data_IF_357928229833
#
_entry.id   IF_357928229833
#
_cell.length_a   1.000
_cell.length_b   1.000
_cell.length_c   1.000
_cell.angle_alpha   90.00
_cell.angle_beta   90.00
_cell.angle_gamma   90.00
#
_symmetry.space_group_name_H-M   'P 1'
#
loop_
_entity.id
_entity.type
_entity.pdbx_description
1 polymer ?
#
# COMPACT_ATOMS: atom_id res chain seq x y z
N UNK A 1 15.95 9.17 6.82
CA UNK A 1 16.76 8.81 7.87
C UNK A 1 15.48 7.77 8.47
N UNK A 2 15.65 6.32 8.77
CA UNK A 2 14.26 5.32 8.73
C UNK A 2 14.15 5.36 10.25
N UNK A 3 13.06 5.31 10.51
CA UNK A 3 12.50 5.32 11.99
C UNK A 3 11.55 3.93 12.11
N UNK A 4 12.44 2.71 12.63
CA UNK A 4 11.87 1.83 13.14
C UNK A 4 10.60 1.74 13.43
N UNK A 5 9.16 0.52 12.83
CA UNK A 5 7.84 0.74 13.32
C UNK A 5 7.90 0.74 14.95
N UNK A 6 6.66 1.09 15.15
CA UNK A 6 6.36 1.60 16.84
C UNK A 6 7.56 2.49 17.62
N UNK A 7 8.71 2.78 16.52
CA UNK A 7 9.93 4.08 17.13
C UNK A 7 9.03 5.60 17.16
N UNK A 8 9.96 6.08 18.23
CA UNK A 8 10.17 7.92 18.12
C UNK A 8 11.30 8.41 17.60
N UNK A 9 11.96 9.43 17.35
CA UNK A 9 12.79 10.05 17.50
C UNK A 9 12.60 11.26 17.28
N UNK A 10 13.03 12.11 18.28
CA UNK A 10 13.53 13.78 18.19
C UNK A 10 14.17 14.21 17.05
N UNK A 11 13.43 14.96 16.13
CA UNK A 11 14.09 15.52 15.06
C UNK A 11 14.59 17.22 15.72
N UNK A 12 14.41 17.67 16.84
CA UNK A 12 15.16 19.01 17.36
C UNK A 12 14.50 19.49 18.13
N UNK A 13 14.53 20.53 19.13
CA UNK A 13 13.62 21.71 19.58
C UNK A 13 14.08 23.16 18.91
N UNK A 14 13.12 23.46 19.32
CA UNK A 14 13.22 25.17 18.96
C UNK A 14 12.94 25.47 20.57
N UNK A 15 13.86 26.74 20.57
CA UNK A 15 14.00 28.11 21.60
C UNK A 15 13.59 29.16 20.96
N UNK A 16 12.58 30.11 22.27
CA UNK A 16 12.61 31.03 22.05
C UNK A 16 14.02 31.91 22.04
N UNK A 17 14.41 33.18 21.45
CA UNK A 17 15.81 33.70 21.42
C UNK A 17 15.86 34.77 22.93
N UNK A 18 14.31 35.39 23.32
CA UNK A 18 14.18 36.38 23.22
C UNK A 18 13.47 35.92 24.96
N UNK A 19 13.99 35.79 26.03
CA UNK A 19 13.21 35.16 27.83
C UNK A 19 11.94 35.97 28.01
N UNK A 20 10.66 35.34 28.12
CA UNK A 20 9.15 35.54 28.32
C UNK A 20 8.48 36.23 27.23
N UNK A 21 9.17 35.88 26.10
CA UNK A 21 8.54 36.07 25.08
C UNK A 21 7.67 34.91 24.47
N UNK A 22 6.32 34.96 23.53
CA UNK A 22 6.12 33.52 23.23
C UNK A 22 6.84 33.98 21.51
N UNK A 23 6.73 32.88 20.97
CA UNK A 23 7.06 32.64 19.24
C UNK A 23 6.41 31.69 18.73
N UNK A 24 5.95 31.92 17.57
CA UNK A 24 5.41 31.17 16.42
C UNK A 24 6.11 30.26 15.40
N UNK A 25 6.40 29.40 15.00
CA UNK A 25 7.14 28.19 14.14
C UNK A 25 6.37 27.37 13.34
N UNK A 26 6.62 27.45 12.15
CA UNK A 26 5.65 26.25 11.58
C UNK A 26 6.64 25.47 10.61
N UNK A 27 6.59 24.07 10.98
CA UNK A 27 7.52 22.92 10.01
C UNK A 27 6.49 22.23 8.90
N UNK A 28 7.68 21.84 7.99
CA UNK A 28 7.04 21.40 6.84
C UNK A 28 8.06 19.73 6.95
N UNK A 29 7.23 18.76 6.92
CA UNK A 29 7.96 17.46 6.66
C UNK A 29 7.37 16.61 5.85
N UNK A 30 8.25 15.90 4.97
CA UNK A 30 7.45 14.46 4.09
C UNK A 30 7.68 13.51 5.08
N UNK A 31 7.52 12.26 4.58
CA UNK A 31 7.38 10.81 5.05
C UNK A 31 6.32 10.01 3.96
N UNK A 32 7.85 8.67 4.05
CA UNK A 32 6.70 7.60 3.32
C UNK A 32 7.07 6.04 4.11
N UNK A 33 6.36 5.44 4.15
CA UNK A 33 6.77 4.08 4.54
C UNK A 33 7.71 3.00 3.56
N UNK A 34 8.11 2.44 4.02
CA UNK A 34 9.71 1.69 3.82
C UNK A 34 11.15 2.27 4.12
N UNK A 35 11.85 1.74 3.34
CA UNK A 35 13.37 1.96 2.95
C UNK A 35 13.65 2.82 1.91
N UNK A 36 13.66 4.45 1.67
CA UNK A 36 14.54 4.83 0.20
C UNK A 36 15.82 4.70 0.25
N UNK A 37 16.29 4.11 1.01
CA UNK A 37 17.97 3.72 0.51
C UNK A 37 18.08 2.57 -0.06
N UNK A 38 17.06 1.69 -0.01
CA UNK A 38 17.23 0.46 -0.65
C UNK A 38 16.28 0.49 -2.03
N UNK A 39 17.23 -0.30 -3.24
CA UNK A 39 16.46 -0.31 -4.20
C UNK A 39 16.00 -1.37 -4.30
N UNK A 40 14.40 -1.06 -4.59
CA UNK A 40 13.16 -2.24 -5.04
C UNK A 40 14.16 -3.42 -5.74
N UNK A 41 13.43 -4.86 -5.32
CA UNK A 41 14.36 -6.04 -5.85
C UNK A 41 12.60 -6.30 -7.52
N UNK A 42 13.64 -5.35 -8.27
CA UNK A 42 12.52 -5.49 -9.39
C UNK A 42 12.10 -6.77 -9.86
N UNK A 43 12.33 -7.80 -9.80
CA UNK A 43 12.75 -9.44 -9.94
C UNK A 43 11.43 -9.73 -9.29
N UNK A 44 10.66 -9.41 -8.21
CA UNK A 44 9.81 -10.06 -7.13
C UNK A 44 8.75 -10.39 -7.75
N UNK A 45 8.04 -11.59 -8.14
CA UNK A 45 6.86 -11.70 -8.19
C UNK A 45 6.19 -11.94 -7.21
N UNK A 46 4.91 -11.15 -6.98
CA UNK A 46 3.73 -11.19 -5.77
C UNK A 46 3.05 -12.39 -6.31
N UNK A 47 2.16 -13.03 -4.96
CA UNK A 47 1.02 -13.75 -5.21
C UNK A 47 -0.38 -13.03 -5.12
N UNK A 48 -1.41 -13.23 -5.80
CA UNK A 48 -2.73 -12.19 -5.86
C UNK A 48 -3.12 -12.44 -4.18
N UNK A 49 -3.13 -11.07 -3.53
CA UNK A 49 -3.37 -10.94 -2.75
C UNK A 49 -4.80 -11.34 -1.92
N UNK A 50 -5.05 -12.38 -2.57
CA UNK A 50 -6.97 -12.80 -1.65
C UNK A 50 -6.34 -14.58 -2.11
N UNK A 51 -8.25 -14.99 -1.07
CA UNK A 51 -7.48 -16.78 -0.94
C UNK A 51 -7.37 -17.45 -2.22
N UNK A 52 -6.54 -18.47 -1.94
CA UNK A 52 -6.80 -19.27 -3.11
C UNK A 52 -8.44 -19.87 -3.55
N UNK A 53 -8.46 -20.00 -4.74
CA UNK A 53 -10.01 -20.67 -5.40
C UNK A 53 -11.01 -19.12 -5.50
N UNK A 54 -9.79 -18.27 -4.77
CA UNK A 54 -11.34 -16.60 -5.32
C UNK A 54 -10.90 -16.43 -6.88
N UNK A 55 -12.27 -16.29 -7.53
CA UNK A 55 -11.90 -15.30 -8.63
C UNK A 55 -12.34 -13.93 -8.84
N UNK A 56 -11.57 -13.24 -9.45
CA UNK A 56 -11.97 -11.50 -9.40
C UNK A 56 -11.34 -11.39 -10.50
N UNK A 57 -12.16 -10.21 -11.32
CA UNK A 57 -11.78 -8.96 -12.24
C UNK A 57 -10.71 -8.26 -11.97
N UNK A 58 -9.37 -7.88 -12.68
CA UNK A 58 -9.34 -6.48 -12.78
C UNK A 58 -10.11 -5.52 -13.19
N UNK A 59 -10.54 -4.83 -12.43
CA UNK A 59 -11.20 -3.30 -12.29
C UNK A 59 -10.88 -2.66 -13.03
N UNK A 60 -9.46 -2.10 -12.34
CA UNK A 60 -8.74 -1.17 -12.70
C UNK A 60 -6.96 -1.65 -12.96
N UNK A 61 -6.23 -0.88 -13.74
CA UNK A 61 -4.83 -1.88 -13.72
C UNK A 61 -4.15 -0.62 -14.32
N UNK A 62 -2.87 -0.53 -14.37
CA UNK A 62 -1.74 0.63 -15.05
C UNK A 62 -2.08 0.20 -16.66
N UNK A 63 -1.63 0.93 -17.49
CA UNK A 63 -1.41 0.77 -18.78
C UNK A 63 -3.05 0.78 -19.46
N UNK A 64 -4.54 0.43 -18.69
CA UNK A 64 -6.29 0.16 -18.86
C UNK A 64 -6.27 1.84 -19.42
N UNK A 65 -7.41 1.36 -20.28
CA UNK A 65 -7.75 2.44 -21.07
C UNK A 65 -8.75 3.56 -20.05
N UNK A 66 -9.74 2.76 -18.90
CA UNK A 66 -10.04 3.42 -17.48
C UNK A 66 -8.94 2.72 -16.38
N UNK A 67 -8.93 4.68 -15.91
CA UNK A 67 -7.81 4.11 -14.56
C UNK A 67 -7.95 5.28 -14.07
N UNK A 68 -8.26 5.41 -12.78
CA UNK A 68 -8.09 6.98 -12.06
C UNK A 68 -7.19 7.00 -10.72
N UNK A 69 -6.15 5.79 -11.36
CA UNK A 69 -4.57 6.46 -10.86
C UNK A 69 -3.79 6.73 -11.55
N UNK A 70 -3.70 7.85 -11.21
CA UNK A 70 -3.03 9.04 -12.06
C UNK A 70 -2.07 9.45 -11.03
N UNK A 71 -1.76 9.30 -9.59
CA UNK A 71 -1.39 9.74 -8.87
C UNK A 71 0.20 8.84 -9.10
N UNK A 72 1.47 9.12 -8.45
CA UNK A 72 2.52 8.39 -8.41
C UNK A 72 2.54 7.26 -7.28
N UNK A 73 1.64 7.08 -6.24
CA UNK A 73 1.18 6.11 -5.31
C UNK A 73 0.71 5.50 -5.59
N UNK A 74 -0.48 5.75 -6.77
CA UNK A 74 -1.34 4.29 -7.62
C UNK A 74 -0.87 4.00 -8.51
N UNK A 75 -0.17 4.88 -9.88
CA UNK A 75 0.16 4.25 -11.07
C UNK A 75 -0.02 3.64 -11.18
N UNK A 76 0.58 2.33 -10.79
CA UNK A 76 1.17 1.18 -10.86
C UNK A 76 -0.16 -0.10 -9.71
N UNK A 77 -1.36 0.47 -9.34
CA UNK A 77 -1.97 -0.15 -8.55
C UNK A 77 -2.60 -1.12 -9.36
N UNK A 78 -3.89 -1.99 -8.80
CA UNK A 78 -4.25 -3.09 -9.68
C UNK A 78 -5.42 -2.83 -8.46
N UNK A 79 -7.07 -2.66 -9.15
CA UNK A 79 -7.62 -2.83 -9.02
C UNK A 79 -8.88 -4.07 -8.82
N UNK A 80 -8.68 -5.11 -7.47
CA UNK A 80 -9.76 -6.25 -8.19
C UNK A 80 -10.63 -6.46 -7.54
N UNK A 81 -12.11 -6.76 -8.63
CA UNK A 81 -13.49 -6.59 -7.81
C UNK A 81 -13.59 -7.79 -7.14
N UNK A 82 -13.84 -7.44 -5.71
CA UNK A 82 -14.05 -8.42 -4.60
C UNK A 82 -15.58 -8.27 -3.80
N UNK A 83 -16.57 -9.24 -3.86
CA UNK A 83 -17.33 -9.05 -2.56
C UNK A 83 -16.71 -8.58 -1.41
N UNK A 84 -17.50 -7.84 -0.58
CA UNK A 84 -17.29 -7.73 0.83
C UNK A 84 -16.82 -8.89 1.62
N UNK A 85 -16.05 -8.79 2.42
CA UNK A 85 -15.81 -9.91 3.36
C UNK A 85 -14.76 -11.43 2.53
N UNK A 86 -14.70 -10.95 1.40
CA UNK A 86 -13.78 -11.58 0.96
C UNK A 86 -11.53 -11.87 1.43
N UNK A 87 -11.66 -13.07 2.45
CA UNK A 87 -10.49 -12.87 2.90
C UNK A 87 -8.96 -12.34 1.66
N UNK A 88 -8.40 -11.05 2.94
CA UNK A 88 -6.96 -11.15 1.77
C UNK A 88 -5.89 -11.55 3.10
N UNK A 89 -5.10 -11.64 1.84
CA UNK A 89 -4.06 -12.55 2.42
C UNK A 89 -2.27 -12.06 2.24
N UNK A 90 -1.19 -11.48 2.80
CA UNK A 90 -0.21 -11.26 2.48
C UNK A 90 0.09 -11.74 1.36
N UNK A 91 0.26 -10.62 0.02
CA UNK A 91 0.83 -11.31 -1.46
C UNK A 91 2.14 -11.52 -1.33
N UNK A 92 2.71 -11.22 0.01
CA UNK A 92 4.48 -11.36 0.20
C UNK A 92 4.63 -11.40 1.90
N UNK A 93 5.88 -11.92 1.94
CA UNK A 93 6.04 -12.17 3.31
C UNK A 93 6.40 -10.81 4.12
N UNK A 94 6.60 -10.45 5.30
CA UNK A 94 7.20 -8.70 5.76
C UNK A 94 6.62 -8.68 7.01
N UNK A 95 6.45 -7.57 7.35
CA UNK A 95 6.41 -6.78 8.58
C UNK A 95 5.11 -6.08 8.60
N UNK A 96 4.30 -5.92 9.26
CA UNK A 96 3.55 -5.03 9.22
C UNK A 96 3.54 -3.72 9.89
N UNK A 97 3.38 -2.65 8.92
CA UNK A 97 4.17 -1.43 9.53
C UNK A 97 2.51 -0.24 9.84
N UNK A 98 1.92 -0.37 9.36
CA UNK A 98 0.75 0.62 9.22
C UNK A 98 -1.07 -0.32 9.29
N UNK A 99 -1.99 -0.30 10.10
CA UNK A 99 -3.23 -0.56 9.80
C UNK A 99 -4.20 1.09 10.10
N UNK A 100 -5.06 0.60 9.49
CA UNK A 100 -6.66 1.46 10.25
C UNK A 100 -7.70 0.42 9.19
N UNK A 101 -8.54 0.44 10.33
CA UNK A 101 -9.72 -0.42 10.24
C UNK A 101 -10.94 0.19 10.72
N UNK A 102 -11.18 1.52 11.31
CA UNK A 102 -12.41 1.63 12.18
C UNK A 102 -12.29 2.95 10.99
N UNK A 103 -12.76 3.04 9.96
CA UNK A 103 -13.26 4.11 9.17
C UNK A 103 -14.18 2.86 8.35
N UNK A 104 -15.95 3.31 8.62
CA UNK A 104 -17.23 2.88 8.07
C UNK A 104 -18.04 3.24 6.82
N UNK A 105 -17.71 4.22 6.49
CA UNK A 105 -17.80 5.38 4.79
C UNK A 105 -17.28 4.72 4.05
N UNK A 106 -17.58 4.27 2.66
CA UNK A 106 -17.25 4.38 1.49
C UNK A 106 -18.68 5.21 0.39
N UNK A 107 -18.00 5.34 -0.44
CA UNK A 107 -18.40 5.83 -1.52
C UNK A 107 -17.72 7.23 -2.44
N UNK A 108 -18.35 7.48 -4.28
CA UNK A 108 -17.43 8.37 -4.96
C UNK A 108 -17.54 9.93 -4.31
N UNK A 109 -17.23 9.80 -2.67
CA UNK A 109 -16.70 11.31 -2.34
C UNK A 109 -15.57 11.55 -2.18
N UNK A 110 -15.05 12.58 -2.71
CA UNK A 110 -14.01 13.07 -2.67
C UNK A 110 -13.42 13.39 -0.66
N UNK A 111 -14.38 13.68 -0.03
CA UNK A 111 -13.99 13.88 1.25
C UNK A 111 -14.02 12.58 1.65
N UNK A 112 -13.66 11.30 1.39
CA UNK A 112 -13.44 9.93 1.96
C UNK A 112 -12.03 9.89 1.59
N UNK A 113 -11.52 10.52 0.60
CA UNK A 113 -9.96 10.00 0.24
C UNK A 113 -9.38 9.06 0.84
N UNK A 114 -9.01 10.14 2.19
CA UNK A 114 -8.09 9.38 3.64
C UNK A 114 -8.52 8.87 4.55
N UNK A 115 -10.05 8.03 4.31
CA UNK A 115 -11.05 7.25 5.25
C UNK A 115 -10.81 6.11 4.83
N UNK A 116 -10.03 5.50 4.27
CA UNK A 116 -9.86 4.13 3.50
C UNK A 116 -9.15 3.02 4.54
N UNK A 117 -9.92 2.28 5.29
CA UNK A 117 -9.33 1.15 6.23
C UNK A 117 -8.02 0.20 4.82
N UNK A 118 -6.59 0.08 5.80
CA UNK A 118 -5.60 -0.20 5.24
C UNK A 118 -4.55 -0.80 5.79
N UNK A 119 -4.05 -1.78 5.54
CA UNK A 119 -3.23 -2.52 6.00
C UNK A 119 -1.76 -2.32 5.22
N UNK A 120 -0.62 -2.06 5.54
CA UNK A 120 0.42 -1.90 4.78
C UNK A 120 1.32 -2.92 5.50
N UNK A 121 2.01 -3.53 4.47
CA UNK A 121 3.33 -4.69 4.61
C UNK A 121 4.25 -4.26 4.43
N UNK A 122 5.53 -4.24 5.40
CA UNK A 122 7.52 -3.64 4.60
C UNK A 122 7.88 -5.01 4.48
N UNK A 123 8.35 -5.37 3.15
CA UNK A 123 9.06 -5.83 2.81
C UNK A 123 10.78 -6.07 3.26
N UNK A 124 11.91 -6.96 3.24
CA UNK A 124 12.90 -6.71 3.53
C UNK A 124 13.69 -6.12 2.24
N UNK A 125 13.37 -5.42 0.99
CA UNK A 125 14.13 -4.92 0.09
C UNK A 125 13.80 -3.34 0.28
N UNK A 126 13.10 -2.77 1.66
CA UNK A 126 12.38 -1.57 1.49
C UNK A 126 10.80 -1.37 0.98
N UNK A 127 10.68 -2.14 0.40
CA UNK A 127 9.22 -1.63 -0.32
C UNK A 127 8.40 -2.26 0.67
N UNK A 128 7.12 -1.58 -0.09
CA UNK A 128 6.23 -2.41 0.69
C UNK A 128 5.16 -2.74 -0.12
N UNK A 129 3.74 -3.12 0.53
CA UNK A 129 2.47 -3.79 0.21
C UNK A 129 1.54 -3.18 0.68
N UNK A 130 0.32 -2.55 -0.14
CA UNK A 130 -1.05 -1.75 0.52
C UNK A 130 -1.81 -2.61 -0.19
N UNK A 131 -3.10 -3.14 0.86
CA UNK A 131 -4.30 -3.80 0.50
C UNK A 131 -5.30 -2.28 0.98
N UNK A 132 -5.56 -2.12 0.26
CA UNK A 132 -7.44 -0.91 0.73
C UNK A 132 -8.45 -1.24 0.48
N UNK A 133 -9.06 -0.37 0.95
CA UNK A 133 -10.49 -0.43 1.04
C UNK A 133 -10.99 -1.92 1.48
N UNK A 134 -10.23 -2.11 2.83
CA UNK A 134 -11.00 -3.26 3.64
C UNK A 134 -12.04 -2.93 4.46
N UNK A 135 -12.67 -3.85 4.71
CA UNK A 135 -13.76 -3.73 5.89
C UNK A 135 -13.25 -3.03 7.36
N UNK A 136 -14.73 -3.07 7.87
CA UNK A 136 -14.87 -2.20 9.04
C UNK A 136 -14.44 -3.16 10.04
N UNK A 137 -13.57 -2.86 10.99
CA UNK A 137 -12.80 -3.83 12.21
C UNK A 137 -12.90 -5.11 11.65
N UNK A 138 -12.39 -5.31 10.47
CA UNK A 138 -11.95 -6.59 9.33
C UNK A 138 -10.94 -6.94 9.44
N UNK A 139 -9.45 -5.65 9.65
CA UNK A 139 -8.28 -6.04 9.73
C UNK A 139 -8.03 -7.23 10.92
N UNK A 140 -7.49 -8.24 10.84
CA UNK A 140 -7.16 -9.62 11.91
C UNK A 140 -5.36 -9.76 12.53
N UNK A 141 -4.30 -8.60 12.05
CA UNK A 141 -3.26 -7.96 12.39
C UNK A 141 -2.83 -7.10 12.38
N UNK A 142 -1.77 -6.92 13.22
CA UNK A 142 -1.38 -5.48 13.92
C UNK A 142 -0.21 -4.92 13.32
N UNK A 143 -0.33 -4.03 13.46
CA UNK A 143 1.79 -3.05 13.16
C UNK A 143 2.60 -4.17 14.31
N UNK A 144 3.57 -4.01 13.66
CA UNK A 144 4.71 -4.87 14.41
C UNK A 144 5.02 -6.07 13.73
N UNK A 145 3.62 -6.88 13.92
CA UNK A 145 3.50 -8.76 13.58
C UNK A 145 4.02 -8.87 12.44
N UNK A 146 5.45 -9.76 12.37
CA UNK A 146 5.99 -10.41 11.14
C UNK A 146 4.72 -11.33 10.50
N UNK A 147 4.47 -11.36 8.82
CA UNK A 147 3.63 -12.02 8.55
C UNK A 147 4.04 -12.89 6.95
N UNK A 148 3.59 -14.23 6.77
CA UNK A 148 4.08 -14.95 5.89
C UNK A 148 3.39 -14.81 4.52
N UNK A 149 3.52 -14.71 3.65
CA UNK A 149 3.05 -15.38 2.51
C UNK A 149 2.02 -15.73 2.49
N UNK A 150 0.82 -15.42 1.83
CA UNK A 150 -0.53 -16.07 2.05
C UNK A 150 -1.26 -15.92 3.40
N UNK A 151 -0.57 -15.33 4.41
CA UNK A 151 -1.14 -15.34 5.52
C UNK A 151 -2.43 -14.37 5.63
N UNK A 152 -3.59 -14.98 6.50
CA UNK A 152 -4.41 -14.08 6.50
C UNK A 152 -4.18 -12.30 7.07
N UNK A 153 -4.96 -11.18 6.40
CA UNK A 153 -4.50 -9.65 7.01
C UNK A 153 -5.87 -9.22 7.37
N UNK A 154 -6.70 -10.09 6.88
CA UNK A 154 -8.83 -9.52 6.74
C UNK A 154 -9.23 -9.07 5.61
N UNK A 155 -10.22 -8.58 5.77
CA UNK A 155 -11.50 -9.02 5.01
C UNK A 155 -11.24 -7.81 4.12
N UNK A 156 -12.09 -7.80 2.56
CA UNK A 156 -12.42 -7.02 1.76
C UNK A 156 -13.40 -6.08 2.27
N UNK A 157 -13.55 -4.70 1.58
CA UNK A 157 -14.77 -3.83 2.19
C UNK A 157 -14.68 -2.81 0.56
N UNK A 158 -15.12 -2.22 1.24
CA UNK A 158 -15.55 -0.43 -0.18
C UNK A 158 -15.45 0.80 1.17
N UNK A 159 -14.47 1.39 2.18
CA UNK A 159 -14.02 2.06 2.63
C UNK A 159 -13.16 2.79 2.11
N UNK A 160 -13.42 4.23 2.43
CA UNK A 160 -13.24 5.55 1.72
C UNK A 160 -13.41 5.95 0.25
N UNK A 161 -13.10 6.32 -0.24
CA UNK A 161 -12.89 7.06 -1.81
C UNK A 161 -13.09 5.75 -2.87
N UNK A 162 -14.03 5.32 -3.40
CA UNK A 162 -14.63 4.14 -3.51
C UNK A 162 -16.07 3.78 -4.32
N UNK A 163 -15.82 3.31 -5.77
CA UNK A 163 -17.47 3.80 -6.61
C UNK A 163 -18.03 1.97 -6.44
N UNK A 164 -17.34 1.44 -5.25
CA UNK A 164 -18.13 -0.33 -5.34
C UNK A 164 -16.63 -1.28 -4.87
N UNK A 165 -17.38 -2.45 -4.22
CA UNK A 165 -16.61 -3.48 -3.33
C UNK A 165 -15.38 -3.47 -4.33
N UNK A 166 -14.53 -3.54 -4.10
CA UNK A 166 -12.97 -3.90 -4.87
C UNK A 166 -11.72 -4.02 -3.72
N UNK A 167 -10.78 -4.43 -3.99
CA UNK A 167 -9.50 -4.47 -3.31
C UNK A 167 -8.66 -3.70 -4.01
N UNK A 168 -8.00 -2.34 -3.35
CA UNK A 168 -7.05 -1.88 -3.95
C UNK A 168 -5.51 -2.38 -3.72
N UNK A 169 -4.70 -2.50 -4.79
CA UNK A 169 -3.58 -3.61 -4.20
C UNK A 169 -2.37 -2.82 -5.12
N UNK A 170 -1.62 -2.62 -4.19
CA UNK A 170 -0.42 -1.13 -4.82
C UNK A 170 0.67 -1.90 -3.96
N UNK A 171 1.88 -1.85 -4.90
CA UNK A 171 3.70 -2.34 -4.08
C UNK A 171 4.06 -0.60 -4.20
N UNK A 172 4.58 -0.28 -2.99
CA UNK A 172 4.97 0.80 -3.49
C UNK A 172 6.47 1.22 -2.97
N UNK A 173 7.29 1.92 -2.69
CA UNK A 173 8.52 2.13 -2.34
C UNK A 173 8.64 4.03 -1.78
N UNK A 174 8.88 3.75 -0.85
CA UNK A 174 9.90 5.13 -0.24
C UNK A 174 10.80 5.65 -1.28
N UNK A 175 10.92 7.18 -1.70
CA UNK A 175 11.70 7.76 -2.84
C UNK A 175 11.98 8.99 -2.45
N UNK A 176 13.21 9.55 -2.49
CA UNK A 176 13.66 10.94 -1.78
C UNK A 176 13.80 11.35 -3.38
N UNK A 177 12.84 12.93 -3.20
CA UNK A 177 13.25 13.58 -4.54
C UNK A 177 14.19 14.48 -4.64
N UNK A 178 14.66 15.39 -5.79
CA UNK A 178 15.90 16.41 -5.56
C UNK A 178 15.67 17.29 -5.00
N UNK A 179 14.05 17.84 -4.19
CA UNK A 179 14.06 18.65 -3.69
C UNK A 179 14.29 18.36 -2.16
N UNK A 180 14.10 17.16 -1.85
CA UNK A 180 14.62 16.40 0.01
C UNK A 180 13.40 16.46 -0.11
N UNK A 181 12.01 16.03 -0.60
CA UNK A 181 11.05 15.70 -0.01
C UNK A 181 10.95 13.87 -0.22
N UNK A 182 9.93 13.32 0.55
CA UNK A 182 9.96 11.87 0.66
C UNK A 182 9.21 11.71 0.15
N UNK A 183 8.38 11.11 -1.16
CA UNK A 183 7.21 10.17 -1.42
C UNK A 183 7.04 8.92 -1.63
N UNK A 184 5.81 8.50 -1.65
CA UNK A 184 5.47 6.84 -1.59
C UNK A 184 5.51 6.54 -3.15
N UNK A 185 6.10 6.04 -4.04
CA UNK A 185 5.98 5.94 -5.22
C UNK A 185 5.31 4.38 -5.46
N UNK A 186 4.59 3.79 -6.28
CA UNK A 186 4.21 2.72 -6.76
C UNK A 186 4.93 1.97 -7.52
N UNK A 187 5.35 0.86 -7.79
CA UNK A 187 5.92 0.07 -8.62
C UNK A 187 5.45 -0.94 -9.60
N UNK A 188 5.53 -0.58 -10.75
CA UNK A 188 4.98 -1.95 -11.51
C UNK A 188 5.77 -3.64 -11.09
N UNK A 189 4.45 -4.35 -11.73
CA UNK A 189 4.55 -5.69 -10.48
C UNK A 189 3.97 -6.42 -11.56
N UNK A 190 4.47 -7.84 -11.50
CA UNK A 190 3.65 -9.18 -11.75
C UNK A 190 3.34 -10.40 -10.40
N UNK A 191 2.65 -10.73 -10.95
CA UNK A 191 1.46 -11.64 -10.39
C UNK A 191 2.28 -13.11 -11.01
N UNK A 192 2.46 -14.15 -9.74
CA UNK A 192 2.94 -15.46 -10.21
C UNK A 192 1.20 -16.04 -9.55
N UNK A 193 0.48 -17.19 -10.55
CA UNK A 193 -0.10 -18.12 -10.00
C UNK A 193 0.36 -18.96 -9.34
N UNK A 194 -0.31 -19.05 -8.03
CA UNK A 194 0.62 -20.31 -7.24
C UNK A 194 -0.43 -21.65 -7.53
N UNK A 195 -0.10 -22.07 -7.90
CA UNK A 195 -0.44 -23.64 -8.32
C UNK A 195 0.79 -24.60 -8.00
N UNK A 196 0.56 -25.51 -6.60
CA UNK A 196 1.25 -26.01 -6.12
C UNK A 196 1.83 -27.39 -6.97
N UNK A 197 0.85 -27.89 -8.21
CA UNK A 197 1.33 -28.31 -9.46
C UNK A 197 1.78 -28.06 -10.36
N UNK A 198 1.64 -26.58 -10.64
CA UNK A 198 2.30 -25.90 -11.89
C UNK A 198 3.71 -25.42 -11.36
N UNK A 199 4.70 -25.33 -12.44
CA UNK A 199 5.82 -24.92 -12.55
C UNK A 199 5.86 -23.31 -12.79
N UNK A 200 7.08 -22.48 -11.95
CA UNK A 200 6.55 -21.09 -12.22
C UNK A 200 6.39 -20.65 -13.23
N UNK A 201 4.80 -20.20 -14.40
CA UNK A 201 4.71 -19.28 -15.63
C UNK A 201 4.48 -18.01 -14.78
N UNK A 202 5.36 -16.93 -14.66
CA UNK A 202 5.10 -15.80 -14.38
C UNK A 202 4.30 -15.10 -15.46
N UNK A 203 3.10 -14.61 -15.56
CA UNK A 203 1.80 -13.55 -16.23
C UNK A 203 3.06 -12.75 -16.23
N UNK A 204 3.70 -12.48 -17.62
CA UNK A 204 4.13 -11.39 -18.30
C UNK A 204 3.00 -10.77 -18.86
N UNK A 205 2.49 -9.89 -18.37
CA UNK A 205 1.89 -8.80 -19.66
C UNK A 205 2.45 -8.04 -20.26
N UNK A 206 2.87 -8.95 -21.66
CA UNK A 206 3.30 -8.33 -22.60
C UNK A 206 2.54 -7.05 -22.86
N UNK A 207 3.32 -5.78 -22.83
CA UNK A 207 2.74 -4.67 -23.50
C UNK A 207 2.66 -5.04 -24.43
N UNK A 208 1.89 -5.12 -26.12
CA UNK A 208 2.17 -4.90 -27.03
C UNK A 208 2.68 -3.51 -27.15
N UNK A 209 3.45 -3.06 -27.81
CA UNK A 209 3.70 -1.57 -28.25
C UNK A 209 3.19 -1.44 -29.60
N UNK A 210 2.11 -0.72 -29.62
CA UNK A 210 1.83 -0.18 -30.84
C UNK A 210 2.51 0.49 -31.47
N UNK A 211 3.21 -0.09 -32.56
CA UNK A 211 3.74 1.00 -33.43
C UNK A 211 3.01 1.94 -34.16
#
# INVERSE_FOLDING_TARGET
EVIPPNASKELGRVFSTARGEGFRFSTRYSHALGDASRLPDATLAYRLPFADGVRSLVGQAYGGEITTHTGKESLYAVDFTLPEQTPVVAARGGTVVEVKDWFAEGGPNPDLLDKANIVTVQHGGGSTTQYVHLATNGVVVRPGQVVTQGQLLGYSGNTGYSSGPHLHFAVTQAVVYPDGTVHQDSLPIAFYAFNPSFDKKCFKNELKKKK
#
